data_IF_290352103646
#
_entry.id   IF_290352103646
#
_cell.length_a   1.000
_cell.length_b   1.000
_cell.length_c   1.000
_cell.angle_alpha   90.00
_cell.angle_beta   90.00
_cell.angle_gamma   90.00
#
_symmetry.space_group_name_H-M   'P 1'
#
loop_
_entity.id
_entity.type
_entity.pdbx_description
1 polymer ?
#
# COMPACT_ATOMS: atom_id res chain seq x y z
N UNK A 1 3.20 19.19 3.58
CA UNK A 1 2.12 18.98 4.56
C UNK A 1 2.04 17.16 4.88
N UNK A 2 2.07 17.28 6.43
CA UNK A 2 1.88 15.78 6.56
C UNK A 2 0.61 15.16 6.32
N UNK A 3 0.28 13.69 6.36
CA UNK A 3 -0.97 13.15 6.03
C UNK A 3 -1.27 12.50 7.15
N UNK A 4 -0.34 12.64 8.52
CA UNK A 4 -1.60 12.06 9.90
C UNK A 4 -2.71 12.66 10.00
N UNK A 5 -2.57 14.52 10.12
CA UNK A 5 -3.92 15.14 9.91
C UNK A 5 -4.72 14.72 9.30
N UNK A 6 -4.70 14.21 7.71
CA UNK A 6 -5.45 14.08 6.78
C UNK A 6 -6.35 12.57 7.16
N UNK A 7 -5.70 11.71 8.14
CA UNK A 7 -6.13 10.47 8.34
C UNK A 7 -6.67 10.32 9.26
N UNK A 8 -6.16 11.30 10.45
CA UNK A 8 -6.85 11.27 11.25
C UNK A 8 -8.39 12.05 11.52
N UNK A 9 -8.45 13.37 10.98
CA UNK A 9 -10.03 14.26 10.01
C UNK A 9 -10.89 12.92 10.00
N UNK A 10 -10.65 11.60 8.37
CA UNK A 10 -11.00 10.98 8.12
C UNK A 10 -12.03 9.73 9.02
N UNK A 11 -10.68 9.29 9.78
CA UNK A 11 -11.35 8.18 10.84
C UNK A 11 -12.18 9.03 11.89
N UNK A 12 -12.10 10.10 12.12
CA UNK A 12 -13.27 10.85 12.85
C UNK A 12 -14.84 11.43 11.83
N UNK A 13 -14.83 11.90 10.89
CA UNK A 13 -15.78 11.51 9.66
C UNK A 13 -16.51 10.32 9.45
N UNK A 14 -15.81 9.33 9.86
CA UNK A 14 -16.02 7.64 9.67
C UNK A 14 -17.05 7.61 10.92
N UNK A 15 -16.42 7.79 12.07
CA UNK A 15 -16.52 7.13 13.79
C UNK A 15 -18.15 8.37 13.52
N UNK A 16 -18.19 9.44 13.46
CA UNK A 16 -19.30 10.32 14.18
C UNK A 16 -20.44 10.75 13.29
N UNK A 17 -20.09 10.55 11.58
CA UNK A 17 -21.10 10.44 10.50
C UNK A 17 -21.14 12.35 10.01
N UNK A 18 -21.15 12.23 9.31
CA UNK A 18 -21.53 13.31 7.88
C UNK A 18 -21.78 14.67 8.99
N UNK A 19 -22.52 15.10 9.70
CA UNK A 19 -23.39 15.64 10.71
C UNK A 19 -22.54 16.63 11.61
N UNK A 20 -21.03 15.88 11.62
CA UNK A 20 -20.07 16.73 12.34
C UNK A 20 -19.58 17.94 11.48
N UNK A 21 -20.24 18.06 10.54
CA UNK A 21 -19.83 19.40 9.23
C UNK A 21 -20.76 20.12 9.31
N UNK A 22 -22.08 19.94 9.62
CA UNK A 22 -23.03 20.86 9.83
C UNK A 22 -23.12 21.45 10.88
N UNK A 23 -21.92 21.93 12.12
CA UNK A 23 -21.21 22.83 12.86
C UNK A 23 -20.03 23.49 12.03
N UNK A 24 -20.09 24.11 11.51
CA UNK A 24 -18.34 24.98 11.47
C UNK A 24 -17.66 25.53 12.67
N UNK A 25 -18.35 25.63 13.68
CA UNK A 25 -18.05 25.71 15.33
C UNK A 25 -17.32 24.84 15.94
N UNK A 26 -18.33 23.44 15.62
CA UNK A 26 -17.65 22.27 16.49
C UNK A 26 -16.74 21.41 16.03
N UNK A 27 -16.96 21.45 14.23
CA UNK A 27 -15.86 20.93 13.28
C UNK A 27 -14.35 21.66 13.69
N UNK A 28 -14.27 23.31 14.05
CA UNK A 28 -13.01 24.31 14.26
C UNK A 28 -12.59 23.57 15.88
N UNK A 29 -12.98 23.03 16.32
CA UNK A 29 -12.71 22.84 17.93
C UNK A 29 -11.71 21.20 17.93
N UNK A 30 -12.58 20.61 16.68
CA UNK A 30 -12.62 19.01 16.48
C UNK A 30 -10.51 18.66 15.43
N UNK A 31 -10.68 20.16 14.69
CA UNK A 31 -9.41 20.15 14.25
C UNK A 31 -8.14 20.62 14.88
N UNK A 32 -9.15 21.57 15.82
CA UNK A 32 -7.90 21.69 17.05
C UNK A 32 -7.65 20.76 18.17
N UNK A 33 -8.15 19.86 18.10
CA UNK A 33 -7.84 18.43 18.92
C UNK A 33 -6.73 17.46 17.79
N UNK A 34 -7.35 17.70 16.78
CA UNK A 34 -6.69 16.93 16.15
C UNK A 34 -5.26 17.47 15.43
N UNK A 35 -4.91 18.77 15.33
CA UNK A 35 -3.69 19.26 14.37
C UNK A 35 -3.13 20.12 15.59
N UNK A 36 -3.24 19.49 16.78
CA UNK A 36 -2.87 20.33 18.02
C UNK A 36 -1.32 20.78 17.51
N UNK A 37 0.13 19.70 17.33
CA UNK A 37 0.87 19.89 16.88
C UNK A 37 1.27 20.54 15.57
N UNK A 38 0.66 20.43 14.60
CA UNK A 38 0.29 20.79 13.06
C UNK A 38 -0.59 22.33 12.96
N UNK A 39 0.33 23.34 13.40
CA UNK A 39 -0.57 25.01 13.43
C UNK A 39 -0.87 24.75 11.60
N UNK A 40 0.07 24.56 10.35
CA UNK A 40 0.04 25.22 9.54
C UNK A 40 -0.66 24.54 8.86
N UNK A 41 -1.21 23.01 8.97
CA UNK A 41 -2.62 22.15 8.89
C UNK A 41 -3.78 22.71 9.48
N UNK A 42 -3.69 23.46 10.36
CA UNK A 42 -5.33 23.61 11.13
C UNK A 42 -5.56 24.68 10.44
N UNK A 43 -4.52 25.66 10.46
CA UNK A 43 -5.59 26.76 9.68
C UNK A 43 -5.44 26.43 8.04
N UNK A 44 -5.08 25.94 7.48
CA UNK A 44 -4.69 25.84 5.82
C UNK A 44 -6.73 25.03 6.13
N UNK A 45 -7.29 24.22 6.87
CA UNK A 45 -8.31 23.48 7.29
C UNK A 45 -8.93 24.23 7.59
N UNK A 46 -9.06 24.89 8.82
CA UNK A 46 -9.62 26.05 9.33
C UNK A 46 -10.50 26.94 8.32
N UNK A 47 -9.26 27.37 7.47
CA UNK A 47 -9.52 28.21 6.55
C UNK A 47 -10.61 27.58 5.03
N UNK A 48 -10.38 26.45 5.26
CA UNK A 48 -11.16 26.38 3.95
C UNK A 48 -12.70 25.77 4.77
N UNK A 49 -12.78 25.24 5.88
CA UNK A 49 -14.07 25.19 6.11
C UNK A 49 -14.69 26.56 6.37
N UNK A 50 -13.80 27.84 6.47
CA UNK A 50 -14.64 29.18 6.99
C UNK A 50 -15.34 29.50 5.36
N UNK A 51 -14.42 29.37 4.40
CA UNK A 51 -14.61 29.43 2.96
C UNK A 51 -16.14 28.97 2.36
N UNK A 52 -16.32 28.01 3.40
CA UNK A 52 -17.80 26.93 2.41
C UNK A 52 -17.46 25.99 1.58
N UNK A 53 -15.83 25.49 1.84
CA UNK A 53 -15.47 24.51 0.62
C UNK A 53 -16.28 23.13 1.08
N UNK A 54 -16.34 22.92 2.20
CA UNK A 54 -17.35 21.50 2.97
C UNK A 54 -18.63 21.72 1.89
N UNK A 55 -19.66 22.74 2.06
CA UNK A 55 -20.85 22.91 1.99
C UNK A 55 -21.09 22.92 0.33
N UNK A 56 -19.86 23.49 -0.26
CA UNK A 56 -19.69 23.08 -1.51
C UNK A 56 -19.65 21.45 -2.40
N UNK A 57 -18.51 21.10 -1.29
CA UNK A 57 -18.22 19.66 -2.22
C UNK A 57 -19.57 18.65 -1.64
N UNK A 58 -20.57 18.67 -0.40
CA UNK A 58 -21.50 18.16 0.14
C UNK A 58 -23.06 18.41 -1.21
N UNK A 59 -22.45 19.51 -1.43
CA UNK A 59 -24.22 19.92 -2.70
C UNK A 59 -23.53 19.96 -4.08
N UNK A 60 -22.50 19.21 -4.34
CA UNK A 60 -21.79 18.81 -5.56
C UNK A 60 -23.01 17.74 -6.24
N UNK A 61 -23.30 17.73 -7.48
CA UNK A 61 -24.00 16.91 -7.93
C UNK A 61 -23.17 15.52 -8.61
N UNK A 62 -23.87 14.38 -8.53
CA UNK A 62 -23.02 12.84 -8.20
C UNK A 62 -22.27 12.89 -9.96
N UNK A 63 -23.16 13.76 -10.86
CA UNK A 63 -22.48 13.23 -12.32
C UNK A 63 -21.49 15.04 -12.79
N UNK A 64 -21.27 15.58 -11.54
CA UNK A 64 -20.60 16.76 -12.03
C UNK A 64 -19.22 16.43 -11.74
N UNK A 65 -18.10 17.21 -12.72
CA UNK A 65 -16.65 16.76 -13.13
C UNK A 65 -15.72 17.45 -11.82
N UNK A 66 -15.50 15.98 -10.61
CA UNK A 66 -14.98 16.32 -9.54
C UNK A 66 -13.77 16.90 -9.73
N UNK A 67 -13.24 17.10 -10.62
CA UNK A 67 -11.76 17.63 -11.29
C UNK A 67 -11.82 18.91 -11.06
N UNK A 68 -12.92 19.43 -12.07
CA UNK A 68 -13.13 21.37 -11.93
C UNK A 68 -13.91 21.53 -10.57
N UNK A 69 -14.35 21.12 -10.04
CA UNK A 69 -14.91 21.59 -8.62
C UNK A 69 -13.72 21.73 -7.69
N UNK A 70 -12.71 20.99 -7.76
CA UNK A 70 -11.27 20.76 -6.81
C UNK A 70 -10.48 21.87 -7.51
N UNK A 71 -11.06 21.96 -8.39
CA UNK A 71 -9.20 23.10 -9.22
C UNK A 71 -10.72 24.38 -8.53
N UNK A 72 -11.70 24.64 -8.76
CA UNK A 72 -12.67 25.91 -8.58
C UNK A 72 -12.11 26.07 -7.07
N UNK A 73 -12.54 25.35 -6.56
CA UNK A 73 -12.38 25.10 -4.96
C UNK A 73 -10.74 25.66 -4.21
N UNK A 74 -10.21 25.13 -4.97
CA UNK A 74 -8.38 25.55 -4.66
C UNK A 74 -8.00 26.69 -5.18
N UNK A 75 -8.72 27.46 -6.67
CA UNK A 75 -8.63 28.60 -6.46
C UNK A 75 -9.43 29.67 -5.75
N UNK A 76 -10.31 29.35 -5.50
CA UNK A 76 -11.17 30.19 -4.05
C UNK A 76 -10.21 30.54 -3.42
N UNK A 77 -9.76 29.32 -2.62
CA UNK A 77 -8.61 29.41 -1.48
C UNK A 77 -7.78 30.45 -1.55
N UNK A 78 -6.85 29.96 -3.14
CA UNK A 78 -5.63 30.81 -3.39
C UNK A 78 -6.27 32.60 -3.19
N UNK A 79 -7.18 32.99 -3.46
CA UNK A 79 -7.59 33.71 -4.02
C UNK A 79 -7.82 34.80 -2.68
N UNK A 80 -8.85 34.04 -2.37
CA UNK A 80 -9.59 34.84 -0.73
C UNK A 80 -8.78 34.81 0.66
N UNK A 81 -7.56 33.52 0.74
CA UNK A 81 -6.93 33.51 1.73
C UNK A 81 -5.47 33.56 1.95
N UNK A 82 -5.14 33.91 0.15
CA UNK A 82 -3.48 34.03 -0.16
C UNK A 82 -2.98 32.86 -0.04
N UNK A 83 -3.49 31.66 0.51
CA UNK A 83 -2.75 30.54 -0.02
C UNK A 83 -1.68 30.37 -1.07
N UNK A 84 -1.14 29.22 -0.83
CA UNK A 84 0.00 28.91 -1.85
C UNK A 84 -1.06 27.58 -2.57
N UNK A 85 -0.49 27.44 -3.70
CA UNK A 85 -1.30 26.30 -4.84
C UNK A 85 -1.27 25.24 -3.61
N UNK A 86 -0.44 24.74 -3.37
CA UNK A 86 0.22 23.46 -2.81
C UNK A 86 -0.94 23.45 -1.78
N UNK A 87 -1.06 24.23 -0.94
CA UNK A 87 -1.54 24.41 0.41
C UNK A 87 -3.30 24.37 0.57
N UNK A 88 -3.51 25.31 -0.65
CA UNK A 88 -5.12 24.66 -0.80
C UNK A 88 -5.87 24.04 -1.48
N UNK A 89 -4.74 23.19 -2.21
CA UNK A 89 -5.37 21.99 -2.90
C UNK A 89 -5.29 21.05 -1.77
N UNK A 90 -4.04 20.92 -1.10
CA UNK A 90 -4.38 19.88 -0.18
C UNK A 90 -5.60 20.14 1.10
N UNK A 91 -5.83 21.38 1.33
CA UNK A 91 -6.77 21.42 2.24
C UNK A 91 -8.38 20.61 1.89
N UNK A 92 -8.40 21.22 0.49
CA UNK A 92 -9.95 21.05 -0.37
C UNK A 92 -9.60 19.75 -0.73
N UNK A 93 -8.59 18.93 -1.01
CA UNK A 93 -8.32 17.20 -1.20
C UNK A 93 -9.03 16.53 0.08
N UNK A 94 -7.64 17.09 1.36
CA UNK A 94 -8.10 17.00 2.53
C UNK A 94 -10.00 16.66 2.77
N UNK A 95 -10.45 17.84 2.02
CA UNK A 95 -12.13 17.88 3.11
C UNK A 95 -12.77 16.87 2.09
N UNK A 96 -12.17 16.76 0.61
CA UNK A 96 -13.02 16.02 -0.36
C UNK A 96 -13.07 14.31 0.36
N UNK A 97 -12.00 14.40 0.31
CA UNK A 97 -11.65 12.54 1.14
C UNK A 97 -12.31 12.25 2.16
N UNK A 98 -12.24 13.55 3.21
CA UNK A 98 -12.55 13.04 4.36
C UNK A 98 -14.66 12.68 4.22
N UNK A 99 -14.89 13.18 3.56
CA UNK A 99 -16.40 13.57 2.93
C UNK A 99 -16.82 12.34 1.87
N UNK A 100 -15.64 11.33 1.40
CA UNK A 100 -15.64 10.23 -0.02
C UNK A 100 -16.49 11.29 -1.17
N UNK A 101 -16.08 12.58 -1.16
CA UNK A 101 -16.46 12.97 -2.48
C UNK A 101 -15.55 12.85 -3.67
N UNK A 102 -14.04 12.58 -2.81
CA UNK A 102 -12.73 11.44 -3.63
C UNK A 102 -12.36 10.48 -2.72
N UNK A 103 -11.53 10.12 -3.88
CA UNK A 103 -10.90 8.75 -3.14
C UNK A 103 -9.02 9.44 -2.90
N UNK A 104 -8.76 9.07 -1.92
CA UNK A 104 -7.61 9.72 -1.97
C UNK A 104 -6.38 9.74 -3.57
N UNK A 105 -6.17 11.04 -2.92
CA UNK A 105 -5.10 11.88 -4.05
C UNK A 105 -3.81 11.19 -3.78
N UNK A 106 -3.35 10.00 -4.62
CA UNK A 106 -2.47 9.35 -4.41
C UNK A 106 -3.41 7.61 -3.30
N UNK A 107 -4.34 7.49 -3.21
CA UNK A 107 -4.77 6.23 -3.00
C UNK A 107 -4.58 5.60 -4.63
N UNK A 108 -3.43 4.93 -4.36
CA UNK A 108 -2.61 3.81 -4.98
C UNK A 108 -4.17 2.83 -5.90
N UNK A 109 -4.32 3.31 -6.86
CA UNK A 109 -5.32 2.48 -7.88
C UNK A 109 -5.31 1.20 -7.53
N UNK A 110 -6.38 1.13 -7.05
CA UNK A 110 -7.02 -0.41 -6.16
C UNK A 110 -7.57 -1.41 -7.05
N UNK A 111 -6.47 -2.56 -7.32
CA UNK A 111 -6.93 -3.61 -8.20
C UNK A 111 -6.98 -4.83 -7.45
N UNK A 112 -8.13 -5.88 -7.95
CA UNK A 112 -9.20 -6.24 -7.18
C UNK A 112 -8.57 -8.23 -8.05
N UNK A 113 -7.48 -8.50 -7.24
CA UNK A 113 -7.49 -9.89 -7.63
C UNK A 113 -7.99 -11.12 -7.60
N UNK A 114 -8.91 -11.86 -7.93
CA UNK A 114 -9.69 -13.11 -7.50
C UNK A 114 -9.28 -14.18 -8.89
N UNK A 115 -9.10 -15.28 -8.57
CA UNK A 115 -8.74 -16.47 -9.15
C UNK A 115 -10.56 -16.89 -9.98
N UNK A 116 -11.56 -16.49 -9.28
CA UNK A 116 -12.93 -17.15 -9.28
C UNK A 116 -13.73 -15.75 -9.85
N UNK A 117 -12.96 -14.55 -10.32
CA UNK A 117 -13.58 -14.42 -11.46
C UNK A 117 -14.55 -12.84 -10.75
N UNK A 118 -14.41 -12.84 -9.62
CA UNK A 118 -15.02 -11.56 -9.18
C UNK A 118 -14.20 -10.38 -8.79
N UNK A 119 -13.02 -10.27 -9.36
CA UNK A 119 -12.25 -9.18 -9.40
C UNK A 119 -11.82 -8.89 -10.94
N UNK A 120 -10.92 -6.93 -10.84
CA UNK A 120 -10.66 -7.10 -11.82
C UNK A 120 -9.55 -7.41 -13.24
N UNK A 121 -8.58 -8.63 -11.85
CA UNK A 121 -8.03 -9.76 -12.90
C UNK A 121 -8.43 -10.53 -11.96
N UNK A 122 -7.72 -12.19 -13.09
CA UNK A 122 -7.80 -13.38 -12.74
C UNK A 122 -6.50 -13.63 -11.82
N UNK A 123 -5.89 -12.61 -12.26
CA UNK A 123 -4.03 -13.69 -11.92
C UNK A 123 -3.50 -11.96 -11.63
N UNK A 124 -2.47 -12.37 -10.33
CA UNK A 124 -1.62 -11.68 -10.17
C UNK A 124 -0.87 -10.52 -10.61
N UNK A 125 -0.03 -11.87 -11.53
CA UNK A 125 0.84 -11.44 -12.49
C UNK A 125 0.29 -10.40 -13.67
N UNK A 126 -1.07 -10.38 -14.17
CA UNK A 126 -1.73 -9.46 -14.96
C UNK A 126 -2.23 -8.39 -14.60
N UNK A 127 -2.61 -8.02 -13.19
CA UNK A 127 -2.57 -6.92 -12.48
C UNK A 127 -1.45 -6.38 -12.49
N UNK A 128 -0.08 -6.49 -12.19
CA UNK A 128 1.07 -6.37 -12.25
C UNK A 128 1.44 -5.58 -13.15
N UNK A 129 1.20 -6.42 -14.31
CA UNK A 129 1.82 -5.42 -15.45
C UNK A 129 1.12 -4.09 -15.90
N UNK A 130 -0.12 -4.17 -16.04
CA UNK A 130 -0.92 -3.21 -15.83
C UNK A 130 -1.10 -1.94 -14.58
N UNK A 131 -0.43 -2.29 -13.50
CA UNK A 131 -0.58 -1.37 -12.39
C UNK A 131 0.76 -0.53 -12.91
N UNK A 132 0.33 0.64 -12.53
CA UNK A 132 1.17 2.02 -12.25
C UNK A 132 1.77 1.84 -11.02
N UNK A 133 3.14 2.92 -11.34
CA UNK A 133 3.51 3.34 -9.59
C UNK A 133 2.63 3.67 -8.51
N UNK A 134 2.32 3.11 -7.22
CA UNK A 134 1.95 3.52 -6.25
C UNK A 134 0.85 2.44 -6.02
N UNK A 135 0.42 1.73 -7.26
CA UNK A 135 -1.12 0.78 -7.33
C UNK A 135 -0.99 -0.65 -5.79
N UNK A 136 -1.90 -0.37 -5.62
CA UNK A 136 -2.45 -1.08 -4.20
C UNK A 136 -3.14 -3.01 -4.68
N UNK A 137 -3.00 -3.69 -4.63
CA UNK A 137 -3.56 -5.08 -5.50
C UNK A 137 -3.79 -6.09 -4.01
N UNK A 138 -5.08 -6.10 -4.30
CA UNK A 138 -5.83 -6.71 -3.38
C UNK A 138 -5.78 -7.96 -4.00
N UNK A 139 -5.36 -9.14 -3.24
CA UNK A 139 -5.72 -10.33 -3.19
C UNK A 139 -6.92 -11.19 -2.75
N UNK A 140 -7.50 -11.79 -3.41
CA UNK A 140 -8.33 -12.53 -2.33
C UNK A 140 -8.38 -13.85 -2.69
N UNK A 141 -9.06 -14.69 -1.84
CA UNK A 141 -8.45 -16.32 -1.57
C UNK A 141 -8.63 -17.11 -2.96
N UNK A 142 -7.32 -17.78 -3.36
CA UNK A 142 -7.23 -18.42 -4.23
C UNK A 142 -5.99 -19.15 -4.83
N UNK A 143 -5.51 -19.59 -5.48
CA UNK A 143 -4.12 -19.99 -6.00
C UNK A 143 -4.07 -19.59 -7.35
N UNK A 144 -2.54 -18.97 -7.58
CA UNK A 144 -2.27 -17.98 -8.32
C UNK A 144 -1.19 -18.97 -8.97
N UNK A 145 -0.81 -19.21 -10.39
CA UNK A 145 0.56 -19.59 -10.76
C UNK A 145 1.30 -18.98 -12.04
N UNK A 146 2.58 -18.51 -11.31
CA UNK A 146 3.56 -18.34 -11.99
C UNK A 146 4.10 -16.90 -11.30
N UNK A 147 5.47 -16.59 -11.94
CA UNK A 147 6.52 -15.76 -10.91
C UNK A 147 5.60 -14.18 -11.27
N UNK A 148 5.64 -13.51 -10.16
CA UNK A 148 5.70 -12.25 -9.99
C UNK A 148 6.85 -11.20 -9.97
N UNK A 149 7.05 -10.46 -10.99
CA UNK A 149 7.54 -9.49 -11.11
C UNK A 149 7.27 -8.09 -10.82
N UNK A 150 7.93 -7.59 -10.10
CA UNK A 150 7.69 -6.33 -8.96
C UNK A 150 8.87 -5.06 -9.45
N UNK A 151 8.98 -4.88 -10.54
CA UNK A 151 9.80 -3.64 -11.05
C UNK A 151 9.32 -2.34 -11.14
N UNK A 152 8.43 -2.53 -10.49
CA UNK A 152 7.82 -0.61 -9.63
C UNK A 152 7.02 -0.89 -8.26
N UNK A 153 6.95 0.38 -7.95
CA UNK A 153 6.47 0.63 -6.02
C UNK A 153 4.85 -0.14 -6.51
N UNK A 154 4.56 -0.67 -5.62
CA UNK A 154 3.64 -1.40 -5.38
C UNK A 154 3.39 -2.07 -4.02
N UNK A 155 1.75 -2.06 -4.16
CA UNK A 155 1.90 -2.85 -2.64
C UNK A 155 0.56 -4.22 -2.68
N UNK A 156 0.95 -5.30 -2.19
CA UNK A 156 0.02 -6.39 -2.58
C UNK A 156 -0.26 -6.80 -1.07
N UNK A 157 -1.38 -6.99 -1.45
CA UNK A 157 -2.35 -7.18 0.15
C UNK A 157 -3.67 -8.48 -0.41
N UNK A 158 -2.85 -9.75 0.70
CA UNK A 158 -3.87 -10.68 0.51
C UNK A 158 -5.11 -9.99 1.53
N UNK A 159 -6.66 -10.51 0.86
CA UNK A 159 -7.41 -10.18 1.59
C UNK A 159 -8.79 -11.38 2.17
N UNK A 160 -7.63 -11.96 3.35
CA UNK A 160 -8.33 -13.71 3.95
C UNK A 160 -7.20 -14.11 4.44
N UNK A 161 -7.17 -14.95 4.88
CA UNK A 161 -5.90 -15.59 5.76
C UNK A 161 -5.20 -16.15 4.66
N UNK A 162 -4.07 -15.57 4.79
CA UNK A 162 -2.40 -15.83 3.85
C UNK A 162 -2.77 -17.44 3.48
N UNK A 163 -2.75 -18.80 4.67
CA UNK A 163 -3.07 -19.95 3.96
C UNK A 163 -3.83 -20.29 3.15
N UNK A 164 -4.97 -19.36 2.61
CA UNK A 164 -5.31 -19.52 1.44
C UNK A 164 -5.47 -18.67 0.18
N UNK A 165 -4.54 -17.98 0.59
CA UNK A 165 -4.02 -17.13 -0.69
C UNK A 165 -2.65 -17.46 -0.98
N UNK A 166 -2.28 -18.83 -1.96
CA UNK A 166 -1.46 -19.32 -2.46
C UNK A 166 -1.06 -18.83 -3.82
N UNK A 167 0.39 -17.89 -4.04
CA UNK A 167 1.33 -18.32 -5.62
C UNK A 167 2.36 -19.08 -4.96
N UNK A 168 2.07 -19.76 -6.12
CA UNK A 168 3.04 -20.82 -6.82
C UNK A 168 3.60 -20.75 -7.34
N UNK A 169 5.01 -20.81 -7.91
CA UNK A 169 5.91 -20.94 -9.42
C UNK A 169 6.43 -22.00 -9.38
N UNK A 170 6.58 -23.00 -10.62
CA UNK A 170 7.63 -24.07 -10.62
C UNK A 170 8.78 -23.66 -11.55
N UNK A 171 9.87 -24.24 -10.84
CA UNK A 171 11.42 -23.82 -11.97
C UNK A 171 11.71 -22.73 -11.65
N UNK A 172 11.47 -21.50 -11.16
CA UNK A 172 11.37 -19.99 -11.21
C UNK A 172 11.54 -19.46 -9.32
N UNK A 173 11.65 -18.42 -9.78
CA UNK A 173 11.62 -17.37 -8.47
C UNK A 173 9.85 -17.03 -8.44
N UNK A 174 9.03 -17.68 -7.27
CA UNK A 174 7.76 -17.09 -6.64
C UNK A 174 7.76 -15.37 -7.28
N UNK A 175 8.85 -14.68 -6.34
CA UNK A 175 8.46 -13.36 -6.26
C UNK A 175 9.94 -13.03 -6.82
N UNK A 176 10.13 -12.32 -7.84
CA UNK A 176 11.38 -10.98 -8.11
C UNK A 176 10.69 -9.47 -8.07
N UNK A 177 11.68 -9.17 -6.31
CA UNK A 177 11.59 -7.47 -6.62
C UNK A 177 13.00 -7.05 -7.39
N UNK A 178 12.66 -6.00 -7.94
CA UNK A 178 13.28 -5.15 -9.21
C UNK A 178 12.97 -3.63 -8.66
N UNK A 179 13.01 -2.86 -7.41
CA UNK A 179 12.40 -2.00 -7.08
C UNK A 179 13.03 -1.54 -5.52
N UNK A 180 12.81 -0.39 -5.45
CA UNK A 180 13.49 0.98 -4.23
C UNK A 180 12.09 0.38 -3.32
N UNK A 181 11.16 0.39 -3.53
CA UNK A 181 9.97 -0.08 -2.40
C UNK A 181 8.41 -1.03 -3.22
N UNK A 182 8.29 -1.68 -2.20
CA UNK A 182 7.77 -2.70 -2.35
C UNK A 182 6.77 -2.90 -1.34
N UNK A 183 5.54 -3.61 -0.83
CA UNK A 183 5.49 -4.01 -0.29
C UNK A 183 4.22 -5.81 -0.15
N UNK A 184 4.66 -6.30 0.26
CA UNK A 184 3.73 -7.75 0.54
C UNK A 184 3.46 -8.18 1.55
N UNK A 185 2.09 -8.16 1.54
CA UNK A 185 1.29 -8.83 3.41
C UNK A 185 0.34 -9.50 2.95
N UNK A 186 0.25 -10.85 3.39
CA UNK A 186 -0.83 -12.00 4.00
C UNK A 186 -1.00 -12.81 2.84
N UNK A 187 0.47 -13.26 2.47
CA UNK A 187 0.67 -14.21 0.93
C UNK A 187 1.35 -15.45 1.09
N UNK A 188 0.59 -16.19 0.73
CA UNK A 188 1.66 -17.76 0.87
C UNK A 188 2.11 -17.73 -0.52
N UNK A 189 3.78 -17.74 -0.25
CA UNK A 189 4.57 -17.65 -1.65
C UNK A 189 5.61 -18.81 -1.39
N UNK A 190 5.01 -19.72 -2.49
CA UNK A 190 5.62 -21.30 -2.60
C UNK A 190 6.44 -21.51 -4.29
N UNK A 191 7.90 -21.41 -3.96
CA UNK A 191 8.83 -21.97 -5.40
C UNK A 191 8.61 -23.66 -5.16
N UNK A 192 8.59 -24.71 -6.15
CA UNK A 192 8.39 -25.72 -6.58
C UNK A 192 9.51 -26.07 -7.35
N UNK A 193 10.11 -27.28 -7.35
CA UNK A 193 11.35 -27.70 -8.52
C UNK A 193 10.89 -28.81 -8.71
N UNK A 194 10.76 -29.26 -10.31
CA UNK A 194 10.56 -30.46 -11.02
C UNK A 194 11.94 -31.41 -10.83
N UNK A 195 12.78 -30.84 -11.73
CA UNK A 195 14.37 -30.36 -11.56
C UNK A 195 15.11 -30.88 -10.63
N UNK A 196 15.88 -32.41 -10.21
CA UNK A 196 17.03 -31.97 -9.27
C UNK A 196 18.42 -31.24 -9.87
N UNK A 197 18.59 -30.32 -8.75
CA UNK A 197 19.87 -29.60 -9.20
C UNK A 197 19.45 -27.99 -9.24
N UNK A 198 18.46 -27.83 -9.76
CA UNK A 198 17.78 -26.73 -9.84
C UNK A 198 18.01 -25.70 -8.92
N UNK A 199 18.66 -24.82 -8.89
CA UNK A 199 18.90 -23.52 -7.69
C UNK A 199 17.84 -22.18 -7.97
N UNK A 200 16.71 -22.33 -7.57
CA UNK A 200 15.66 -21.36 -7.83
C UNK A 200 15.07 -20.95 -5.79
N UNK A 201 14.58 -19.78 -5.86
CA UNK A 201 14.40 -19.03 -4.65
C UNK A 201 12.94 -18.71 -4.69
N UNK A 202 12.10 -18.75 -3.46
CA UNK A 202 10.85 -18.19 -3.30
C UNK A 202 10.44 -17.22 -3.55
N UNK A 203 11.36 -16.20 -3.13
CA UNK A 203 11.95 -14.52 -3.34
C UNK A 203 13.48 -14.06 -3.89
N UNK A 204 12.88 -13.39 -4.97
CA UNK A 204 14.45 -12.64 -4.98
C UNK A 204 14.42 -11.43 -4.88
N UNK A 205 15.47 -10.56 -3.99
CA UNK A 205 15.35 -9.40 -4.13
C UNK A 205 16.54 -8.71 -4.20
N UNK A 206 16.67 -7.82 -5.45
CA UNK A 206 17.76 -7.57 -6.61
C UNK A 206 18.40 -5.84 -5.57
N UNK A 207 17.19 -5.81 -5.42
CA UNK A 207 17.97 -4.11 -4.81
C UNK A 207 16.59 -3.72 -4.17
N UNK A 208 16.87 -2.24 -3.58
CA UNK A 208 15.80 -1.20 -2.38
C UNK A 208 15.48 -2.09 -1.26
N UNK A 209 14.20 -1.14 -0.42
CA UNK A 209 13.95 -1.86 0.74
C UNK A 209 13.01 -2.64 0.51
N UNK A 210 12.31 -3.59 -0.28
CA UNK A 210 11.01 -3.93 0.16
C UNK A 210 10.81 -4.34 1.22
N UNK A 211 9.60 -4.75 2.02
CA UNK A 211 8.90 -5.17 3.04
C UNK A 211 8.30 -6.15 2.88
N UNK A 212 8.10 -6.99 3.34
CA UNK A 212 7.45 -8.42 3.75
C UNK A 212 6.96 -8.82 4.40
N UNK A 213 5.67 -8.96 5.07
CA UNK A 213 4.87 -8.76 6.57
C UNK A 213 3.69 -9.74 6.62
N UNK A 214 3.92 -10.65 7.43
CA UNK A 214 2.61 -11.72 7.53
C UNK A 214 2.48 -12.88 6.66
N UNK A 215 3.88 -13.11 6.00
CA UNK A 215 3.69 -14.01 4.73
C UNK A 215 4.61 -15.40 5.43
N UNK A 216 3.78 -16.54 4.48
CA UNK A 216 4.51 -17.95 4.67
C UNK A 216 5.49 -18.22 3.49
N UNK A 217 6.10 -18.44 4.04
CA UNK A 217 7.76 -18.41 2.52
C UNK A 217 8.00 -19.35 2.34
N UNK A 218 7.52 -20.87 1.05
CA UNK A 218 8.17 -21.83 1.14
C UNK A 218 9.21 -21.80 -0.05
N UNK A 219 10.00 -22.70 0.00
CA UNK A 219 10.68 -23.35 -1.16
C UNK A 219 11.07 -25.06 -0.99
N UNK A 220 11.31 -25.33 -2.18
CA UNK A 220 11.09 -26.86 -2.15
C UNK A 220 12.76 -27.05 -2.70
N UNK A 221 13.94 -25.62 -3.04
CA UNK A 221 15.36 -25.82 -4.17
C UNK A 221 15.91 -24.78 -2.87
N UNK A 222 16.65 -24.00 -2.92
CA UNK A 222 17.83 -23.64 -2.12
C UNK A 222 17.50 -23.29 -1.03
N UNK A 223 17.09 -21.63 -0.96
CA UNK A 223 16.67 -20.61 0.07
C UNK A 223 15.62 -20.07 -0.41
N UNK A 224 14.58 -19.79 0.44
CA UNK A 224 13.34 -19.34 0.68
C UNK A 224 13.03 -18.02 0.20
N UNK A 225 14.35 -16.71 0.85
CA UNK A 225 14.72 -15.52 0.43
C UNK A 225 15.94 -15.18 -0.13
N UNK A 226 15.93 -14.95 -1.38
CA UNK A 226 17.69 -14.55 -2.05
C UNK A 226 17.69 -12.69 -1.91
N UNK A 227 18.68 -12.43 -1.48
CA UNK A 227 19.03 -10.92 -1.53
C UNK A 227 20.37 -10.64 -1.95
N UNK A 228 20.16 -10.14 -3.25
CA UNK A 228 21.64 -9.68 -4.05
C UNK A 228 21.95 -8.08 -4.32
N UNK A 229 22.98 -7.33 -4.38
CA UNK A 229 24.01 -6.39 -4.64
C UNK A 229 23.35 -6.04 -3.45
N UNK A 230 24.80 -4.98 -3.13
CA UNK A 230 24.64 -4.14 -1.71
C UNK A 230 23.64 -2.62 -1.64
N UNK A 231 23.22 -2.40 -2.82
CA UNK A 231 22.07 -1.65 -2.22
C UNK A 231 20.28 -2.47 -1.97
N UNK A 232 20.04 -3.29 -1.77
CA UNK A 232 19.79 -4.51 -1.14
C UNK A 232 19.42 -4.06 -0.05
N UNK A 233 18.22 -4.17 0.94
CA UNK A 233 18.16 -4.03 2.53
C UNK A 233 16.37 -4.29 2.99
N UNK A 234 16.18 -5.62 2.50
CA UNK A 234 14.54 -5.90 2.59
C UNK A 234 14.43 -5.74 4.36
N UNK A 235 13.18 -5.53 4.44
CA UNK A 235 12.65 -5.92 6.03
C UNK A 235 11.64 -6.56 5.69
N UNK A 236 11.82 -7.97 6.58
CA UNK A 236 11.05 -9.23 6.57
C UNK A 236 10.54 -9.29 7.92
N UNK A 237 8.97 -9.36 8.31
CA UNK A 237 8.38 -9.29 9.25
C UNK A 237 7.50 -9.90 9.49
N UNK A 238 7.66 -10.83 10.79
CA UNK A 238 6.22 -11.69 10.99
C UNK A 238 6.01 -12.82 10.55
N UNK A 239 6.91 -13.13 9.55
CA UNK A 239 7.04 -14.17 7.94
C UNK A 239 7.41 -15.15 8.79
N UNK A 240 6.53 -16.42 8.28
CA UNK A 240 7.20 -17.38 8.47
C UNK A 240 8.24 -18.38 7.29
N UNK A 241 9.12 -18.90 7.43
CA UNK A 241 10.27 -18.97 6.46
C UNK A 241 10.71 -20.58 7.03
N UNK A 242 10.59 -21.29 5.84
CA UNK A 242 10.28 -23.08 6.01
C UNK A 242 10.81 -23.63 5.00
N UNK A 243 10.81 -25.02 4.98
CA UNK A 243 11.18 -26.35 3.53
C UNK A 243 12.29 -25.78 2.63
N UNK A 244 13.04 -24.69 2.98
CA UNK A 244 14.50 -24.19 1.78
C UNK A 244 15.31 -25.34 2.28
N UNK A 245 16.48 -26.15 1.28
CA UNK A 245 16.61 -27.48 1.56
C UNK A 245 18.20 -26.59 2.02
N UNK A 246 18.47 -25.02 1.75
CA UNK A 246 20.08 -24.67 2.15
C UNK A 246 19.85 -23.68 3.39
N UNK A 247 19.24 -22.68 3.00
CA UNK A 247 19.16 -21.01 4.06
C UNK A 247 17.77 -21.06 3.91
N UNK A 248 17.28 -20.43 5.18
CA UNK A 248 15.75 -19.82 4.69
C UNK A 248 15.95 -18.35 4.19
N UNK A 249 17.01 -17.68 4.47
CA UNK A 249 17.50 -16.46 3.80
C UNK A 249 18.74 -16.28 3.63
N UNK A 250 19.15 -15.88 2.67
CA UNK A 250 21.01 -15.72 1.78
C UNK A 250 21.05 -14.46 1.25
N UNK A 251 22.20 -13.76 1.57
CA UNK A 251 22.15 -11.89 1.20
C UNK A 251 23.63 -12.50 0.56
N UNK A 252 23.46 -11.61 -0.44
CA UNK A 252 25.00 -12.07 -1.48
C UNK A 252 25.43 -10.50 -1.64
N UNK A 253 26.86 -10.75 -2.33
CA UNK A 253 27.46 -9.47 -2.52
C UNK A 253 27.16 -8.01 -1.67
N UNK A 254 27.62 -7.81 -0.24
CA UNK A 254 27.25 -7.05 0.77
C UNK A 254 26.01 -6.66 0.64
N UNK A 255 24.83 -7.58 0.27
CA UNK A 255 23.31 -7.34 0.43
C UNK A 255 22.74 -7.25 2.10
N UNK A 256 22.22 -6.67 2.89
CA UNK A 256 21.80 -6.46 4.19
C UNK A 256 20.33 -7.14 3.76
N UNK A 257 19.91 -7.47 5.14
CA UNK A 257 18.34 -8.02 5.05
C UNK A 257 17.80 -7.89 7.22
N UNK A 258 16.99 -6.87 6.80
CA UNK A 258 16.23 -6.90 8.71
C UNK A 258 15.12 -7.94 8.36
N UNK A 259 15.49 -8.72 9.63
CA UNK A 259 14.35 -9.59 10.17
C UNK A 259 13.38 -9.37 11.75
N UNK A 260 12.70 -9.56 11.65
CA UNK A 260 11.89 -8.99 13.07
C UNK A 260 10.44 -10.18 13.13
N UNK A 261 10.68 -10.79 14.55
CA UNK A 261 9.73 -11.67 14.78
C UNK A 261 8.97 -12.79 13.97
N UNK A 262 10.50 -12.71 12.72
CA UNK A 262 10.12 -14.30 12.09
C UNK A 262 9.96 -15.25 12.79
N UNK A 263 9.41 -16.70 12.17
CA UNK A 263 9.29 -18.11 12.78
C UNK A 263 10.26 -18.77 11.72
N UNK A 264 11.40 -19.40 11.91
CA UNK A 264 12.48 -20.04 10.91
C UNK A 264 11.93 -21.64 11.71
N UNK A 265 11.86 -22.35 10.81
CA UNK A 265 12.17 -24.04 10.92
C UNK A 265 12.74 -24.47 9.90
N UNK A 266 14.42 -24.19 10.58
CA UNK A 266 15.51 -25.09 9.60
C UNK A 266 15.72 -26.32 10.93
N UNK A 267 15.50 -27.50 9.77
CA UNK A 267 16.08 -28.63 10.47
C UNK A 267 17.83 -28.33 9.61
N UNK A 268 18.71 -27.77 10.08
CA UNK A 268 20.07 -27.40 10.24
C UNK A 268 20.82 -26.12 10.79
N UNK A 269 21.74 -26.21 11.83
CA UNK A 269 22.75 -25.37 12.01
C UNK A 269 23.61 -25.19 11.17
N UNK A 270 24.02 -24.47 10.67
CA UNK A 270 25.75 -24.06 10.39
C UNK A 270 25.62 -22.14 9.63
#
# INVERSE_FOLDING_TARGET
MDNLPRRRLRELIVTHGPSVIDDPGHCERLLRTICGEYRREFFVLAGALKEGVLAALSAAPVDASRSGLLTRLTQQLRNNLAMTEEAARWAVETWALALGVIDEPGGAPVVIVSAQGAGDYDSIAAALRSASPGTRIVVHPGYYTGGLVIDRAVEIFGDGPAAEIVVESVNAPCVQIQTDQALIRGLTLRSRVELRGSKYYAVEITQGRPELEDCDIASDSLACVAVHGAAAEPIIRRCRIHDGQGFGVSAYEHAGAILEDCARSSRQIS
#
